data_IF_566530171822
#
_entry.id   IF_566530171822
#
_cell.length_a   1.000
_cell.length_b   1.000
_cell.length_c   1.000
_cell.angle_alpha   90.00
_cell.angle_beta   90.00
_cell.angle_gamma   90.00
#
_symmetry.space_group_name_H-M   'P 1'
#
loop_
_entity.id
_entity.type
_entity.pdbx_description
1 polymer ?
#
# COMPACT_ATOMS: atom_id res chain seq x y z
N UNK A 1 -11.61 2.41 0.28
CA UNK A 1 -12.25 1.42 -0.82
C UNK A 1 -12.37 -0.02 0.53
N UNK A 2 -13.72 -0.54 0.39
CA UNK A 2 -13.57 -1.69 0.70
C UNK A 2 -13.41 -3.12 -0.13
N UNK A 3 -13.38 -3.98 0.25
CA UNK A 3 -12.31 -5.07 -0.81
C UNK A 3 -13.73 -5.89 0.00
N UNK A 4 -14.78 -7.06 -0.92
CA UNK A 4 -15.27 -8.23 -0.83
C UNK A 4 -14.44 -9.47 -0.82
N UNK A 5 -14.11 -10.31 0.55
CA UNK A 5 -12.99 -11.15 0.36
C UNK A 5 -13.12 -12.27 -0.54
N UNK A 6 -14.57 -12.52 -1.44
CA UNK A 6 -14.80 -13.51 -1.64
C UNK A 6 -13.83 -13.45 -3.56
N UNK A 7 -14.63 -12.28 -3.46
CA UNK A 7 -13.86 -11.54 -4.94
C UNK A 7 -12.53 -11.83 -5.57
N UNK A 8 -12.37 -12.01 -6.46
CA UNK A 8 -11.07 -12.76 -7.34
C UNK A 8 -10.20 -11.46 -6.90
N UNK A 9 -8.49 -11.79 -7.48
CA UNK A 9 -7.83 -10.70 -7.09
C UNK A 9 -8.17 -10.23 -8.59
N UNK A 10 -8.28 -10.89 -9.74
CA UNK A 10 -8.51 -9.96 -10.88
C UNK A 10 -9.79 -8.61 -10.76
N UNK A 11 -10.68 -8.78 -9.92
CA UNK A 11 -12.18 -7.75 -9.90
C UNK A 11 -11.38 -6.62 -8.67
N UNK A 12 -10.26 -7.30 -8.01
CA UNK A 12 -9.98 -6.74 -6.79
C UNK A 12 -9.09 -5.39 -7.23
N UNK A 13 -8.34 -5.75 -8.59
CA UNK A 13 -6.82 -5.17 -9.20
C UNK A 13 -7.94 -3.85 -10.07
N UNK A 14 -9.05 -4.25 -10.75
CA UNK A 14 -9.73 -3.53 -11.43
C UNK A 14 -10.30 -2.73 -10.98
N UNK A 15 -10.89 -3.05 -9.98
CA UNK A 15 -11.91 -1.87 -9.03
C UNK A 15 -10.74 -1.24 -8.37
N UNK A 16 -9.56 -1.50 -7.73
CA UNK A 16 -8.28 -0.68 -6.99
C UNK A 16 -7.79 0.35 -8.19
N UNK A 17 -7.35 -0.49 -8.97
CA UNK A 17 -6.84 0.76 -10.37
C UNK A 17 -7.87 1.82 -10.65
N UNK A 18 -9.04 1.31 -10.78
CA UNK A 18 -10.29 2.96 -10.86
C UNK A 18 -10.57 3.86 -9.92
N UNK A 19 -10.41 3.26 -8.44
CA UNK A 19 -10.35 4.63 -7.39
C UNK A 19 -9.17 4.49 -7.22
N UNK A 20 -7.75 4.72 -7.81
CA UNK A 20 -6.00 5.27 -7.76
C UNK A 20 -6.66 6.12 -8.85
N UNK A 21 -7.05 5.78 -10.21
CA UNK A 21 -7.24 6.87 -11.19
C UNK A 21 -8.15 8.05 -10.97
N UNK A 22 -8.92 7.63 -10.17
CA UNK A 22 -10.02 9.03 -9.73
C UNK A 22 -9.32 9.68 -8.96
N UNK A 23 -8.57 9.17 -7.85
CA UNK A 23 -8.18 9.71 -6.53
C UNK A 23 -6.84 10.40 -6.43
N UNK A 24 -6.06 9.68 -7.61
CA UNK A 24 -4.75 10.03 -7.73
C UNK A 24 -4.25 10.03 -8.87
N UNK A 25 -4.78 11.12 -9.48
CA UNK A 25 -4.69 11.34 -12.09
C UNK A 25 -3.35 11.55 -11.66
N UNK A 26 -2.31 12.57 -10.84
CA UNK A 26 -1.56 12.90 -10.99
C UNK A 26 -0.45 11.99 -10.61
N UNK A 27 -0.46 10.52 -9.87
CA UNK A 27 0.47 9.69 -9.57
C UNK A 27 0.67 9.56 -8.27
N UNK A 28 0.93 8.17 -7.82
CA UNK A 28 0.89 7.68 -6.42
C UNK A 28 2.28 8.48 -5.80
N UNK A 29 2.13 9.18 -5.14
CA UNK A 29 3.13 9.46 -4.33
C UNK A 29 3.40 8.41 -2.88
N UNK A 30 4.88 7.65 -3.20
CA UNK A 30 5.47 6.87 -2.09
C UNK A 30 6.08 6.58 -1.12
N UNK A 31 6.39 8.12 -1.20
CA UNK A 31 7.52 8.52 -0.18
C UNK A 31 7.11 10.37 0.46
N UNK A 32 6.42 10.26 1.69
CA UNK A 32 6.98 11.27 2.19
C UNK A 32 7.71 12.89 1.92
N UNK A 33 9.35 11.95 2.23
CA UNK A 33 10.04 12.44 2.05
C UNK A 33 10.72 12.18 0.22
N UNK A 34 10.34 11.65 -0.71
CA UNK A 34 10.85 11.82 -2.32
C UNK A 34 9.68 12.16 -2.74
N UNK A 35 9.97 12.98 -3.83
CA UNK A 35 9.01 13.59 -4.58
C UNK A 35 8.79 12.69 -5.91
N UNK A 36 9.37 11.13 -5.83
CA UNK A 36 8.86 10.46 -6.62
C UNK A 36 7.45 9.79 -6.50
N UNK A 37 6.52 10.04 -8.02
CA UNK A 37 5.44 9.63 -8.14
C UNK A 37 5.24 8.36 -8.94
N UNK A 38 4.99 7.14 -8.48
CA UNK A 38 4.79 6.06 -9.50
C UNK A 38 3.47 6.52 -9.94
N UNK A 39 3.55 6.49 -11.53
CA UNK A 39 2.06 7.03 -12.76
C UNK A 39 1.52 5.54 -12.15
N UNK A 40 0.11 5.37 -12.00
CA UNK A 40 -0.94 4.46 -12.13
C UNK A 40 -0.80 4.10 -13.53
N UNK A 41 -0.73 2.71 -13.85
CA UNK A 41 -0.91 2.36 -15.16
C UNK A 41 -2.65 2.79 -15.38
N UNK A 42 -2.95 3.05 -17.30
CA UNK A 42 -4.20 3.38 -17.60
C UNK A 42 -4.73 1.70 -18.02
N UNK A 43 -3.63 0.92 -18.01
CA UNK A 43 -4.50 -0.53 -18.27
C UNK A 43 -5.15 -1.36 -17.23
N UNK A 44 -5.72 -2.23 -17.64
CA UNK A 44 -6.20 -2.74 -16.32
C UNK A 44 -5.05 -4.16 -16.06
N UNK A 45 -4.30 -4.12 -15.63
CA UNK A 45 -2.63 -4.94 -15.38
C UNK A 45 -3.33 -5.83 -14.20
N UNK A 46 -2.71 -7.16 -14.04
CA UNK A 46 -2.25 -7.62 -12.85
C UNK A 46 -1.55 -6.85 -12.06
N UNK A 47 -2.02 -7.27 -10.77
CA UNK A 47 -0.74 -6.08 -9.54
C UNK A 47 -0.61 -7.58 -8.56
N UNK A 48 0.47 -7.16 -8.37
CA UNK A 48 0.86 -8.06 -7.16
C UNK A 48 0.31 -7.53 -5.78
N UNK A 49 0.39 -8.44 -5.01
CA UNK A 49 -0.38 -8.52 -3.21
C UNK A 49 1.00 -8.92 -2.50
N UNK A 50 1.17 -8.36 -1.21
CA UNK A 50 2.15 -8.20 -0.01
C UNK A 50 1.34 -8.46 1.17
N UNK A 51 1.76 -9.49 2.01
CA UNK A 51 0.95 -9.09 3.52
C UNK A 51 2.04 -8.96 4.55
N UNK A 52 1.98 -8.21 5.44
CA UNK A 52 3.00 -7.64 5.93
C UNK A 52 3.80 -9.06 6.70
N UNK A 53 4.89 -8.92 6.91
CA UNK A 53 5.57 -9.77 7.67
C UNK A 53 5.03 -9.98 9.11
N UNK A 54 5.00 -9.17 10.02
CA UNK A 54 4.39 -8.81 11.31
C UNK A 54 3.43 -7.71 11.33
N UNK A 55 1.70 -8.14 11.26
CA UNK A 55 1.28 -7.49 11.47
C UNK A 55 0.86 -5.99 12.24
N UNK A 56 1.54 -6.15 13.38
CA UNK A 56 2.00 -4.67 14.56
C UNK A 56 3.00 -4.37 13.97
N UNK A 57 4.09 -4.67 12.93
CA UNK A 57 5.24 -4.08 12.75
C UNK A 57 5.25 -4.10 10.83
N UNK A 58 4.78 -2.86 10.52
CA UNK A 58 4.87 -2.71 8.93
C UNK A 58 6.72 -2.61 8.40
N UNK A 59 6.90 -1.89 9.06
CA UNK A 59 8.59 -2.02 8.79
C UNK A 59 9.38 -2.94 8.83
N UNK A 60 9.02 -4.31 9.51
CA UNK A 60 9.90 -5.09 9.52
C UNK A 60 9.59 -6.44 7.94
N UNK A 61 8.76 -5.54 6.79
CA UNK A 61 8.83 -5.52 5.31
C UNK A 61 7.65 -6.34 5.23
N UNK A 62 7.60 -7.15 3.43
CA UNK A 62 6.34 -7.44 2.93
C UNK A 62 6.53 -8.97 2.53
N UNK A 63 5.76 -9.72 2.63
CA UNK A 63 5.69 -10.95 2.19
C UNK A 63 4.86 -11.44 0.91
N UNK A 64 5.77 -11.50 -0.45
CA UNK A 64 4.70 -11.81 -1.58
C UNK A 64 3.78 -12.74 -1.03
N UNK A 65 2.07 -12.75 -1.51
CA UNK A 65 1.72 -13.90 -1.19
C UNK A 65 1.57 -14.64 -2.78
N UNK A 66 2.16 -13.91 -4.35
CA UNK A 66 1.74 -14.80 -5.43
C UNK A 66 0.27 -14.68 -5.49
N UNK A 67 -0.25 -13.94 -5.45
CA UNK A 67 -2.23 -14.49 -5.90
C UNK A 67 -2.11 -14.02 -7.48
N UNK A 68 -2.76 -15.07 -7.58
CA UNK A 68 -3.16 -15.61 -9.48
C UNK A 68 -4.93 -14.66 -9.36
N UNK A 69 -4.88 -14.39 -10.50
CA UNK A 69 -6.09 -13.54 -10.91
C UNK A 69 -7.20 -14.09 -10.40
N UNK A 70 -7.87 -15.51 -10.16
CA UNK A 70 -9.16 -16.43 -9.47
C UNK A 70 -8.78 -16.63 -8.19
N UNK A 71 -7.80 -16.16 -7.91
CA UNK A 71 -7.76 -16.71 -6.33
C UNK A 71 -8.35 -15.74 -5.70
N UNK A 72 -8.59 -16.15 -3.94
CA UNK A 72 -9.31 -15.17 -3.33
C UNK A 72 -8.84 -14.42 -2.36
N UNK A 73 -8.72 -13.34 -1.30
CA UNK A 73 -8.46 -12.81 -0.49
C UNK A 73 -8.06 -13.81 0.55
N UNK A 74 -9.52 -14.50 1.02
CA UNK A 74 -9.60 -15.70 2.05
C UNK A 74 -8.76 -16.61 1.76
N UNK A 75 -8.55 -17.40 0.42
CA UNK A 75 -8.10 -18.18 0.23
C UNK A 75 -6.44 -18.03 -0.13
N UNK A 76 -5.96 -16.54 -0.05
CA UNK A 76 -4.16 -16.42 0.50
C UNK A 76 -4.40 -16.07 2.03
N UNK A 77 -5.38 -16.39 2.64
CA UNK A 77 -5.18 -15.91 4.43
C UNK A 77 -5.02 -14.50 4.73
N UNK A 78 -5.82 -13.52 3.72
CA UNK A 78 -5.88 -12.28 4.03
C UNK A 78 -7.07 -12.23 5.02
N UNK A 79 -7.30 -11.48 5.95
CA UNK A 79 -8.29 -10.77 7.10
C UNK A 79 -8.57 -10.00 7.03
N UNK A 80 -9.98 -9.86 7.16
CA UNK A 80 -10.78 -8.38 7.28
C UNK A 80 -9.79 -7.34 8.57
N UNK A 81 -9.57 -6.31 8.08
CA UNK A 81 -8.83 -5.10 8.64
C UNK A 81 -7.31 -5.21 8.11
N UNK A 82 -6.70 -6.07 7.23
CA UNK A 82 -5.42 -6.32 7.64
C UNK A 82 -4.75 -5.40 6.73
N UNK A 83 -3.47 -4.94 6.82
CA UNK A 83 -2.79 -4.09 5.83
C UNK A 83 -2.24 -4.96 4.50
N UNK A 84 -2.50 -4.53 3.34
CA UNK A 84 -1.54 -5.17 2.00
C UNK A 84 -1.15 -4.27 1.18
N UNK A 85 0.04 -4.61 0.94
CA UNK A 85 1.11 -3.60 -0.16
C UNK A 85 0.47 -4.51 -1.53
N UNK A 86 0.53 -3.14 -2.48
CA UNK A 86 0.33 -3.76 -4.06
C UNK A 86 1.68 -3.28 -4.61
N UNK A 87 1.88 -3.78 -5.44
CA UNK A 87 2.84 -3.57 -6.56
C UNK A 87 2.66 -3.79 -8.00
N UNK A 88 2.92 -2.63 -8.86
CA UNK A 88 2.32 -2.36 -10.31
C UNK A 88 3.39 -3.49 -11.66
N UNK A 89 4.12 -4.10 -10.60
CA UNK A 89 5.35 -4.75 -11.48
C UNK A 89 5.19 -6.33 -10.75
N UNK A 90 4.27 -7.19 -11.71
CA UNK A 90 4.34 -8.42 -11.57
C UNK A 90 4.90 -9.75 -11.49
N UNK A 91 6.38 -9.36 -12.49
CA UNK A 91 7.56 -10.59 -12.72
C UNK A 91 8.41 -9.94 -11.78
N UNK A 92 9.30 -8.83 -10.94
CA UNK A 92 9.88 -8.75 -10.02
C UNK A 92 9.16 -7.67 -8.66
N UNK A 93 8.11 -7.89 -8.39
CA UNK A 93 7.46 -7.25 -7.46
C UNK A 93 8.32 -6.44 -6.00
N UNK A 94 8.53 -5.42 -6.22
CA UNK A 94 9.25 -4.51 -5.07
C UNK A 94 7.96 -4.25 -4.02
N UNK A 95 8.02 -4.06 -3.34
CA UNK A 95 7.01 -3.69 -2.33
C UNK A 95 7.77 -2.46 -0.98
N UNK A 96 7.88 -1.67 -1.48
CA UNK A 96 8.38 -0.27 -0.78
C UNK A 96 7.21 0.70 -0.68
N UNK A 97 6.79 0.21 1.31
CA UNK A 97 5.55 1.21 1.90
C UNK A 97 6.33 1.58 2.72
N UNK A 98 5.99 3.04 2.47
CA UNK A 98 6.14 4.26 3.51
C UNK A 98 5.18 4.42 4.93
N UNK A 99 5.54 3.92 5.89
CA UNK A 99 4.88 3.65 6.97
C UNK A 99 4.67 4.86 7.65
N UNK A 100 3.95 6.13 7.71
CA UNK A 100 4.14 7.18 8.90
C UNK A 100 4.14 6.56 10.02
N UNK A 101 5.12 7.29 10.82
CA UNK A 101 5.04 7.23 11.96
C UNK A 101 4.64 8.55 12.73
N UNK A 102 4.16 8.00 13.96
CA UNK A 102 3.16 9.50 14.92
C UNK A 102 4.73 10.14 15.13
N UNK A 103 6.09 9.90 15.52
CA UNK A 103 6.84 10.03 15.94
C UNK A 103 7.55 11.46 15.31
N UNK A 104 7.63 11.41 13.85
CA UNK A 104 7.41 12.33 12.96
C UNK A 104 6.73 13.63 13.24
N UNK A 105 5.28 13.51 13.80
CA UNK A 105 4.89 14.80 14.04
C UNK A 105 5.71 15.70 15.61
N UNK A 106 6.18 15.03 16.49
CA UNK A 106 6.62 15.64 17.16
C UNK A 106 8.02 16.53 17.12
N UNK A 107 7.97 17.37 16.05
CA UNK A 107 9.27 18.42 16.03
C UNK A 107 8.95 19.47 16.22
N UNK A 108 9.51 20.39 17.27
CA UNK A 108 9.21 21.59 17.45
C UNK A 108 8.43 22.68 17.71
N UNK A 109 7.97 22.14 19.26
CA UNK A 109 7.20 23.14 20.15
C UNK A 109 8.23 23.40 21.50
N UNK A 110 9.81 23.32 21.13
CA UNK A 110 10.79 23.64 22.38
C UNK A 110 10.81 24.99 22.32
N UNK A 111 9.78 25.91 22.52
CA UNK A 111 9.53 27.25 22.81
C UNK A 111 9.74 27.83 24.21
N UNK A 112 10.89 27.28 24.62
CA UNK A 112 11.53 27.17 26.18
C UNK A 112 12.17 28.38 26.14
N UNK A 113 11.49 30.07 26.01
CA UNK A 113 12.50 31.19 26.20
C UNK A 113 12.42 31.29 28.11
N UNK A 114 13.73 31.18 28.55
CA UNK A 114 13.64 31.69 30.04
C UNK A 114 15.05 32.48 29.77
N UNK A 115 14.95 33.33 29.80
CA UNK A 115 15.60 34.83 30.15
C UNK A 115 15.06 34.69 31.70
N UNK A 116 16.49 34.52 32.83
CA UNK A 116 16.61 35.57 33.50
C UNK A 116 17.94 35.18 34.43
#
# INVERSE_FOLDING_TARGET
MFVDSQQSFSEISASLLEVLRDRFPDGLTINHTSPETTAVPDDDLPLAFALPVNANDLTQGWKNIKAKPDDTPVGKGLRDGCAVAISFDVDEPEFVVDVPSLDDDLEDEEGMGSDE
#
